data_IF_107493322767
#
_entry.id   IF_107493322767
#
_cell.length_a   1.000
_cell.length_b   1.000
_cell.length_c   1.000
_cell.angle_alpha   90.00
_cell.angle_beta   90.00
_cell.angle_gamma   90.00
#
_symmetry.space_group_name_H-M   'P 1'
#
loop_
_entity.id
_entity.type
_entity.pdbx_description
1 polymer ?
#
# COMPACT_ATOMS: atom_id res chain seq x y z
N UNK A 1 -1.58 2.04 -7.71
CA UNK A 1 -1.96 0.88 -7.66
C UNK A 1 -2.89 0.94 -6.47
N UNK A 2 -3.83 0.06 -6.81
CA UNK A 2 -4.55 -0.73 -5.83
C UNK A 2 -3.80 -1.69 -4.99
N UNK A 3 -4.22 -1.73 -3.29
CA UNK A 3 -3.76 -2.57 -2.56
C UNK A 3 -5.51 -3.29 -2.25
N UNK A 4 -5.77 -4.46 -2.14
CA UNK A 4 -6.93 -5.11 -1.45
C UNK A 4 -6.40 -5.83 -0.18
N UNK A 5 -6.86 -5.64 0.91
CA UNK A 5 -6.44 -6.46 2.35
C UNK A 5 -8.01 -6.94 2.16
N UNK A 6 -7.78 -8.93 2.06
CA UNK A 6 -9.15 -9.10 3.06
C UNK A 6 -8.78 -9.64 4.64
N UNK A 7 -9.57 -8.96 5.16
CA UNK A 7 -9.54 -8.76 6.59
C UNK A 7 -10.27 -10.01 7.46
N UNK A 8 -10.24 -10.92 7.42
CA UNK A 8 -10.89 -12.11 8.67
C UNK A 8 -10.79 -12.26 9.81
N UNK A 9 -11.48 -12.57 10.51
CA UNK A 9 -12.03 -12.60 12.06
C UNK A 9 -10.66 -13.60 12.67
N UNK A 10 -9.99 -14.06 13.30
CA UNK A 10 -9.47 -14.75 14.07
C UNK A 10 -9.67 -16.07 13.58
N UNK A 11 -9.01 -17.08 13.42
CA UNK A 11 -9.10 -18.66 12.96
C UNK A 11 -10.28 -18.60 11.90
N UNK A 12 -11.06 -17.75 10.93
CA UNK A 12 -11.97 -17.86 10.33
C UNK A 12 -11.83 -18.19 9.12
N UNK A 13 -12.51 -19.94 8.90
CA UNK A 13 -12.18 -20.58 7.90
C UNK A 13 -12.06 -20.47 6.43
N UNK A 14 -11.25 -19.27 5.74
CA UNK A 14 -11.44 -18.89 4.42
C UNK A 14 -10.65 -19.68 3.18
N UNK A 15 -10.69 -20.87 2.85
CA UNK A 15 -10.14 -21.73 1.65
C UNK A 15 -10.04 -20.42 0.21
N UNK A 16 -10.66 -19.57 -0.37
CA UNK A 16 -10.80 -19.30 -1.03
C UNK A 16 -9.85 -17.49 -0.89
N UNK A 17 -9.48 -17.20 -0.19
CA UNK A 17 -9.16 -15.76 0.27
C UNK A 17 -8.33 -15.02 -1.54
N UNK A 18 -7.43 -15.61 -1.64
CA UNK A 18 -6.90 -15.35 -2.67
C UNK A 18 -8.08 -14.63 -3.85
N UNK A 19 -8.89 -15.69 -4.63
CA UNK A 19 -9.93 -15.46 -5.56
C UNK A 19 -10.97 -14.40 -5.15
N UNK A 20 -11.32 -13.90 -3.46
CA UNK A 20 -11.87 -12.95 -2.96
C UNK A 20 -11.15 -11.70 -3.06
N UNK A 21 -9.58 -11.65 -3.41
CA UNK A 21 -9.03 -10.33 -3.34
C UNK A 21 -8.70 -10.33 -4.98
N UNK A 22 -9.13 -11.04 -5.87
CA UNK A 22 -8.49 -10.93 -7.45
C UNK A 22 -9.97 -10.50 -7.87
N UNK A 23 -10.68 -10.99 -7.18
CA UNK A 23 -12.36 -10.19 -8.04
C UNK A 23 -12.69 -9.36 -7.26
N UNK A 24 -12.40 -8.72 -5.98
CA UNK A 24 -12.24 -7.43 -5.72
C UNK A 24 -11.79 -6.54 -6.57
N UNK A 25 -9.80 -6.97 -6.72
CA UNK A 25 -9.03 -5.84 -7.23
C UNK A 25 -9.71 -5.71 -9.23
N UNK A 26 -9.98 -6.78 -9.35
CA UNK A 26 -10.26 -7.46 -10.91
C UNK A 26 -11.86 -5.98 -11.04
N UNK A 27 -12.65 -5.98 -10.20
CA UNK A 27 -13.82 -5.08 -10.06
C UNK A 27 -13.76 -3.57 -9.91
N UNK A 28 -12.71 -3.54 -8.64
CA UNK A 28 -12.34 -2.00 -8.81
C UNK A 28 -11.29 -1.72 -10.17
N UNK A 29 -10.68 -2.16 -10.61
CA UNK A 29 -9.72 -1.84 -11.80
C UNK A 29 -10.57 -1.44 -13.19
N UNK A 30 -11.72 -2.42 -13.17
CA UNK A 30 -12.76 -2.26 -14.58
C UNK A 30 -13.58 -1.35 -14.12
N UNK A 31 -14.20 -1.08 -12.76
CA UNK A 31 -14.75 -0.05 -12.21
C UNK A 31 -14.68 1.18 -12.07
N UNK A 32 -13.43 1.61 -11.67
CA UNK A 32 -12.87 2.81 -11.71
C UNK A 32 -12.01 3.10 -13.13
N UNK A 33 -12.25 2.36 -13.69
CA UNK A 33 -10.50 2.62 -14.96
C UNK A 33 -9.50 2.93 -14.94
N UNK A 34 -8.76 2.05 -13.96
CA UNK A 34 -7.54 2.09 -13.05
C UNK A 34 -6.50 1.28 -14.39
N UNK A 35 -5.72 2.00 -15.12
CA UNK A 35 -5.47 1.87 -16.36
C UNK A 35 -4.18 0.18 -16.56
N UNK A 36 -3.79 0.04 -15.42
CA UNK A 36 -2.51 -1.21 -15.46
C UNK A 36 -3.06 -2.11 -14.00
N UNK A 37 -3.57 -3.29 -14.81
CA UNK A 37 -4.20 -4.25 -13.71
C UNK A 37 -3.05 -5.18 -13.19
N UNK A 38 -1.77 -4.61 -13.71
CA UNK A 38 -0.47 -6.10 -13.03
C UNK A 38 0.05 -4.87 -11.77
N UNK A 39 -0.32 -4.33 -11.66
CA UNK A 39 -0.05 -2.94 -11.06
C UNK A 39 -0.99 -3.04 -9.55
N UNK A 40 -1.26 -3.75 -8.88
CA UNK A 40 -2.08 -4.39 -7.92
C UNK A 40 -1.32 -4.99 -6.79
N UNK A 41 -1.83 -5.08 -5.45
CA UNK A 41 -1.32 -5.90 -4.33
C UNK A 41 -2.34 -6.51 -3.81
N UNK A 42 -2.73 -7.85 -3.20
CA UNK A 42 -3.16 -8.47 -2.70
C UNK A 42 -2.61 -8.56 -1.16
N UNK A 43 -3.48 -8.64 0.01
CA UNK A 43 -3.16 -9.44 1.61
C UNK A 43 -4.41 -9.79 2.28
N UNK A 44 -3.67 -11.24 2.88
CA UNK A 44 -5.48 -11.55 3.59
C UNK A 44 -4.31 -11.25 4.86
N UNK A 45 -5.07 -10.67 5.90
CA UNK A 45 -4.28 -10.38 7.42
C UNK A 45 -5.65 -11.05 8.16
N UNK A 46 -5.35 -11.78 9.44
CA UNK A 46 -6.23 -12.10 10.47
C UNK A 46 -6.32 -10.93 11.34
N UNK A 47 -7.59 -10.39 11.99
CA UNK A 47 -8.12 -9.19 13.06
C UNK A 47 -8.57 -9.38 14.22
N UNK A 48 -8.27 -9.62 14.88
CA UNK A 48 -8.74 -10.08 16.57
C UNK A 48 -9.75 -9.40 16.65
N UNK A 49 -10.04 -7.88 16.41
CA UNK A 49 -11.10 -7.33 16.79
C UNK A 49 -12.49 -7.37 15.38
N UNK A 50 -12.02 -8.24 14.41
CA UNK A 50 -12.72 -8.34 13.97
C UNK A 50 -14.12 -9.44 13.91
N UNK A 51 -15.40 -9.12 13.97
CA UNK A 51 -16.22 -9.90 13.98
C UNK A 51 -16.63 -11.33 12.66
N UNK A 52 -16.41 -10.52 11.03
CA UNK A 52 -17.27 -10.76 10.19
C UNK A 52 -16.24 -10.43 8.77
N UNK A 53 -15.71 -10.78 8.30
CA UNK A 53 -15.00 -11.00 7.21
C UNK A 53 -15.01 -9.65 6.28
N UNK A 54 -13.99 -8.49 6.49
CA UNK A 54 -13.95 -7.58 5.27
C UNK A 54 -13.23 -7.52 3.85
N UNK A 55 -13.84 -6.49 3.10
CA UNK A 55 -12.68 -6.53 1.99
C UNK A 55 -12.54 -4.94 2.25
N UNK A 56 -11.16 -4.38 1.97
CA UNK A 56 -10.84 -3.12 2.05
C UNK A 56 -9.92 -3.01 0.79
N UNK A 57 -9.92 -1.72 -0.41
CA UNK A 57 -9.42 -1.79 -1.48
C UNK A 57 -9.06 -0.47 -1.14
N UNK A 58 -7.77 -0.24 -1.44
CA UNK A 58 -7.30 1.40 -0.90
C UNK A 58 -6.17 1.42 -2.43
N UNK A 59 -6.45 2.40 -3.11
CA UNK A 59 -5.79 3.40 -4.15
C UNK A 59 -5.51 4.77 -3.93
N UNK A 60 -4.38 5.07 -4.77
CA UNK A 60 -4.82 6.30 -4.97
C UNK A 60 -5.41 7.25 -6.08
N UNK A 61 -5.27 8.62 -5.28
CA UNK A 61 -6.32 9.42 -6.40
C UNK A 61 -5.69 10.80 -6.56
N UNK A 62 -6.33 11.45 -7.35
CA UNK A 62 -5.89 13.17 -7.81
C UNK A 62 -4.80 13.43 -9.06
N UNK A 63 -4.26 13.83 -9.20
CA UNK A 63 -3.58 14.57 -10.35
C UNK A 63 -1.99 13.60 -10.71
N UNK A 64 -1.98 13.49 -12.01
CA UNK A 64 -1.38 12.62 -12.03
C UNK A 64 -0.23 10.89 -11.27
N UNK A 65 -1.78 10.36 -10.78
CA UNK A 65 -1.67 9.46 -10.03
C UNK A 65 -1.40 8.02 -10.95
N UNK A 66 -1.19 8.23 -12.40
CA UNK A 66 -1.42 7.50 -13.29
C UNK A 66 -1.44 8.09 -14.66
N UNK A 67 -0.27 7.51 -15.20
CA UNK A 67 0.48 8.15 -16.50
C UNK A 67 -0.67 8.10 -17.80
N UNK A 68 -1.31 7.12 -18.02
CA UNK A 68 -2.64 7.26 -18.62
C UNK A 68 -3.65 8.42 -19.13
N UNK A 69 -3.54 9.04 -17.77
CA UNK A 69 -4.41 10.35 -17.50
C UNK A 69 -3.98 11.61 -18.31
N UNK A 70 -2.53 11.57 -18.00
CA UNK A 70 -1.52 12.70 -18.62
C UNK A 70 -0.83 13.10 -17.57
N UNK A 71 -0.22 14.33 -18.21
CA UNK A 71 0.47 15.15 -16.56
C UNK A 71 -0.82 16.34 -16.47
N UNK A 72 -1.78 16.35 -17.09
CA UNK A 72 -3.21 17.16 -16.60
C UNK A 72 -4.33 16.61 -15.74
N UNK A 73 -4.18 15.27 -15.82
CA UNK A 73 -4.65 13.95 -15.65
C UNK A 73 -5.29 14.35 -14.00
N UNK A 74 -6.26 13.72 -13.82
CA UNK A 74 -6.76 13.96 -12.83
C UNK A 74 -7.46 12.71 -12.65
N UNK A 75 -7.29 11.43 -11.92
CA UNK A 75 -8.09 10.38 -11.36
C UNK A 75 -9.18 10.42 -10.09
N UNK A 76 -9.96 10.92 -10.30
CA UNK A 76 -11.11 11.28 -9.04
C UNK A 76 -12.69 10.61 -9.53
N UNK A 77 -12.28 9.22 -8.72
CA UNK A 77 -13.67 8.67 -9.70
C UNK A 77 -15.32 9.15 -8.70
N UNK A 78 -16.22 9.68 -9.51
CA UNK A 78 -17.68 10.09 -9.19
C UNK A 78 -18.22 8.49 -8.07
N UNK A 79 -19.27 9.83 -7.24
CA UNK A 79 -19.60 8.96 -6.08
C UNK A 79 -20.97 7.74 -6.68
N UNK A 80 -21.28 7.64 -7.95
CA UNK A 80 -21.54 6.39 -8.28
C UNK A 80 -20.86 5.69 -9.18
N UNK A 81 -19.16 5.64 -9.70
CA UNK A 81 -18.51 4.93 -9.91
C UNK A 81 -17.94 4.24 -8.71
N UNK A 82 -17.62 4.72 -7.97
CA UNK A 82 -17.77 4.24 -6.44
C UNK A 82 -18.63 3.19 -5.90
N UNK A 83 -19.87 3.86 -5.53
CA UNK A 83 -21.14 3.24 -5.81
C UNK A 83 -21.38 1.39 -5.98
N UNK A 84 -21.04 2.14 -7.60
CA UNK A 84 -21.65 0.74 -8.07
C UNK A 84 -20.22 -0.06 -8.17
N UNK A 85 -19.22 0.47 -8.28
CA UNK A 85 -17.74 -0.55 -7.94
C UNK A 85 -18.10 -1.78 -6.82
N UNK A 86 -18.31 -0.77 -5.28
CA UNK A 86 -18.47 -1.47 -4.34
C UNK A 86 -19.24 -2.39 -4.06
N UNK A 87 -20.38 -1.87 -4.60
CA UNK A 87 -21.88 -2.67 -4.64
C UNK A 87 -21.59 -4.40 -5.67
N UNK A 88 -20.76 -3.81 -6.65
CA UNK A 88 -20.30 -5.11 -7.64
C UNK A 88 -19.70 -5.99 -6.61
N UNK A 89 -18.31 -5.80 -6.05
CA UNK A 89 -17.37 -6.07 -5.44
C UNK A 89 -18.33 -6.95 -4.49
N UNK A 90 -18.78 -6.47 -3.55
CA UNK A 90 -19.69 -6.94 -2.68
C UNK A 90 -20.35 -8.22 -3.39
N UNK A 91 -21.56 -7.76 -3.94
CA UNK A 91 -22.36 -8.93 -4.92
C UNK A 91 -21.70 -10.26 -5.01
N UNK A 92 -20.24 -10.10 -5.76
CA UNK A 92 -19.23 -11.50 -6.66
C UNK A 92 -18.21 -12.01 -5.09
N UNK A 93 -18.18 -11.02 -3.96
CA UNK A 93 -17.38 -11.62 -2.96
C UNK A 93 -18.38 -12.52 -2.11
N UNK A 94 -19.65 -11.79 -1.50
CA UNK A 94 -20.58 -12.59 -0.57
C UNK A 94 -20.67 -13.85 -0.57
N UNK A 95 -20.80 -14.75 -0.98
CA UNK A 95 -20.51 -15.84 -1.75
C UNK A 95 -19.41 -16.47 -0.72
N UNK A 96 -18.36 -16.05 -0.71
CA UNK A 96 -17.05 -16.43 0.03
C UNK A 96 -17.43 -15.96 1.26
N UNK A 97 -18.32 -15.87 2.03
CA UNK A 97 -18.67 -14.91 3.28
C UNK A 97 -18.76 -13.91 3.80
N UNK A 98 -17.73 -12.70 3.00
CA UNK A 98 -17.55 -11.36 3.08
C UNK A 98 -18.85 -10.43 3.28
N UNK A 99 -18.57 -9.67 4.20
CA UNK A 99 -19.86 -9.14 4.90
C UNK A 99 -19.77 -7.68 4.53
N UNK A 100 -18.62 -6.86 4.26
CA UNK A 100 -18.37 -5.15 4.35
C UNK A 100 -17.37 -5.49 3.02
N UNK A 101 -17.47 -4.53 2.36
CA UNK A 101 -16.53 -3.90 1.49
C UNK A 101 -16.16 -2.13 1.69
N UNK A 102 -15.28 -1.76 1.81
CA UNK A 102 -14.23 -0.82 2.02
C UNK A 102 -13.87 -0.46 0.77
N UNK A 103 -14.07 1.21 0.16
CA UNK A 103 -12.57 1.88 -0.93
C UNK A 103 -12.22 3.04 0.05
N UNK A 104 -10.82 3.02 -0.12
CA UNK A 104 -10.52 4.09 0.59
C UNK A 104 -9.65 4.53 -0.12
N UNK A 105 -9.12 6.06 -0.56
CA UNK A 105 -8.76 6.91 -1.58
C UNK A 105 -7.30 7.49 -0.67
N UNK A 106 -6.44 7.71 -1.55
CA UNK A 106 -5.02 8.43 -0.95
C UNK A 106 -4.69 9.44 -2.08
N UNK A 107 -4.83 10.61 -1.33
CA UNK A 107 -4.59 12.16 -2.25
C UNK A 107 -3.52 12.82 -1.94
N UNK A 108 -2.31 11.80 -2.93
CA UNK A 108 -0.57 12.11 -2.69
C UNK A 108 0.01 10.53 -2.62
N UNK A 109 -0.45 9.65 -3.61
CA UNK A 109 0.27 8.55 -3.27
C UNK A 109 1.27 7.92 -4.26
N UNK A 110 2.25 7.88 -3.79
CA UNK A 110 3.22 7.55 -5.00
C UNK A 110 3.30 6.01 -4.49
N UNK A 111 3.92 5.09 -5.55
CA UNK A 111 3.95 3.43 -5.21
C UNK A 111 5.27 3.22 -6.21
N UNK A 112 6.15 2.02 -5.91
CA UNK A 112 7.31 1.52 -6.68
C UNK A 112 6.82 -0.05 -6.85
N UNK A 113 7.02 -0.66 -8.16
CA UNK A 113 7.56 -1.88 -7.57
C UNK A 113 9.10 -2.33 -8.15
N UNK A 114 9.97 -2.60 -6.85
CA UNK A 114 11.44 -2.56 -7.16
C UNK A 114 11.59 -3.78 -8.02
N UNK A 115 12.48 -3.46 -8.88
CA UNK A 115 13.01 -3.96 -10.02
C UNK A 115 14.10 -4.67 -9.33
N UNK A 116 14.24 -6.18 -10.16
CA UNK A 116 14.93 -6.17 -9.97
C UNK A 116 16.54 -5.89 -11.00
N UNK A 117 16.47 -5.19 -11.96
CA UNK A 117 17.57 -4.81 -12.69
C UNK A 117 17.87 -3.03 -11.89
N UNK A 118 18.97 -3.39 -11.94
CA UNK A 118 19.74 -1.96 -10.78
C UNK A 118 19.07 -0.82 -12.10
N UNK A 119 18.80 0.35 -12.30
CA UNK A 119 18.42 1.32 -12.98
C UNK A 119 19.30 2.48 -12.11
N UNK A 120 20.75 3.08 -12.52
CA UNK A 120 20.74 4.31 -12.29
C UNK A 120 19.83 4.90 -12.01
N UNK A 121 19.50 6.00 -10.95
CA UNK A 121 18.85 7.06 -10.97
C UNK A 121 19.43 8.08 -10.81
N UNK A 122 19.60 8.73 -11.38
CA UNK A 122 20.33 10.25 -11.21
C UNK A 122 19.22 11.16 -10.48
N UNK A 123 19.76 10.77 -9.05
CA UNK A 123 18.37 11.00 -7.97
C UNK A 123 18.85 12.76 -7.92
N UNK A 124 18.00 13.77 -8.65
CA UNK A 124 17.57 14.88 -8.43
C UNK A 124 17.56 15.65 -7.12
N UNK A 125 18.32 15.60 -6.17
CA UNK A 125 17.92 15.70 -4.49
C UNK A 125 17.27 17.08 -4.66
N UNK A 126 16.01 17.00 -4.61
CA UNK A 126 14.84 18.25 -4.39
C UNK A 126 15.95 19.73 -3.19
N UNK A 127 15.42 20.56 -3.56
CA UNK A 127 16.12 21.83 -3.01
C UNK A 127 15.61 21.71 -1.30
N UNK A 128 14.45 21.43 -0.95
CA UNK A 128 14.06 21.00 0.48
C UNK A 128 14.75 19.89 0.63
N UNK A 129 15.34 18.89 0.50
CA UNK A 129 16.28 18.26 1.09
C UNK A 129 17.79 17.96 1.14
N UNK A 130 18.21 18.91 0.85
CA UNK A 130 19.43 19.15 0.81
C UNK A 130 20.15 19.06 1.78
N UNK A 131 19.45 18.99 3.04
CA UNK A 131 19.93 19.34 4.75
C UNK A 131 18.95 17.94 5.15
N UNK A 132 18.50 17.17 4.49
CA UNK A 132 17.77 16.30 5.14
C UNK A 132 16.27 16.59 4.99
N UNK A 133 15.49 14.84 5.20
CA UNK A 133 14.43 14.77 4.89
C UNK A 133 13.53 15.68 6.03
N UNK A 134 13.49 16.60 6.30
CA UNK A 134 11.96 17.02 7.23
C UNK A 134 10.93 16.99 7.60
N UNK A 135 10.14 15.64 8.31
CA UNK A 135 9.00 15.85 8.51
C UNK A 135 7.89 16.45 9.46
N UNK A 136 7.10 17.14 9.43
CA UNK A 136 6.38 17.82 10.49
C UNK A 136 5.34 16.85 10.26
N UNK A 137 4.73 15.78 11.57
CA UNK A 137 4.16 15.02 11.83
C UNK A 137 4.66 13.66 12.09
N UNK A 138 3.83 12.87 12.46
CA UNK A 138 4.00 11.28 12.67
C UNK A 138 4.14 10.69 11.43
N UNK A 139 5.39 10.27 11.35
CA UNK A 139 5.68 9.01 10.47
C UNK A 139 5.45 7.46 10.71
N UNK A 140 4.44 6.76 10.17
CA UNK A 140 4.13 5.31 10.49
C UNK A 140 4.66 4.61 9.36
N UNK A 141 5.59 3.70 9.38
CA UNK A 141 6.19 3.34 8.68
C UNK A 141 5.43 1.47 9.01
N UNK A 142 5.30 0.77 7.57
CA UNK A 142 4.98 -0.49 8.28
C UNK A 142 5.89 -1.40 6.83
N UNK A 143 6.54 -2.49 7.66
CA UNK A 143 7.17 -3.35 6.80
C UNK A 143 5.87 -5.50 6.41
N UNK A 144 6.01 -5.59 5.77
CA UNK A 144 5.33 -6.35 5.52
C UNK A 144 5.96 -7.49 4.79
N UNK A 145 5.87 -8.42 5.30
CA UNK A 145 6.44 -9.74 4.82
C UNK A 145 5.28 -10.81 4.46
N UNK A 146 5.45 -11.57 3.56
CA UNK A 146 4.77 -12.88 2.95
C UNK A 146 5.37 -13.94 3.64
N UNK A 147 4.20 -15.14 4.12
CA UNK A 147 4.73 -16.40 4.41
C UNK A 147 6.18 -16.75 3.96
N UNK A 148 6.07 -16.85 2.40
CA UNK A 148 7.22 -17.72 1.72
C UNK A 148 8.20 -16.75 1.79
N UNK A 149 8.61 -15.74 2.18
CA UNK A 149 9.99 -15.21 2.97
C UNK A 149 10.25 -15.40 4.70
N UNK A 150 8.84 -15.31 5.18
CA UNK A 150 9.49 -15.93 6.60
C UNK A 150 9.85 -17.39 6.84
N UNK A 151 9.43 -18.39 6.06
CA UNK A 151 9.88 -19.89 5.66
C UNK A 151 11.42 -19.17 5.16
N UNK A 152 11.81 -18.86 4.59
CA UNK A 152 12.72 -18.61 4.01
C UNK A 152 14.41 -17.58 4.96
N UNK A 153 13.56 -16.63 5.51
CA UNK A 153 14.27 -15.86 6.28
C UNK A 153 13.80 -16.03 7.83
N UNK A 154 15.09 -17.22 7.91
CA UNK A 154 14.98 -17.25 9.60
C UNK A 154 15.27 -16.12 10.18
N UNK A 155 14.54 -15.91 11.13
CA UNK A 155 14.07 -13.89 10.81
C UNK A 155 15.45 -14.02 11.59
N UNK A 156 16.62 -12.94 10.96
CA UNK A 156 17.54 -12.24 11.56
C UNK A 156 16.62 -11.04 12.04
N UNK A 157 16.09 -11.13 13.12
CA UNK A 157 15.05 -9.36 13.73
C UNK A 157 16.40 -8.97 13.99
N UNK A 158 17.37 -9.08 14.07
CA UNK A 158 18.77 -8.11 14.53
C UNK A 158 19.20 -7.14 13.48
N UNK A 159 18.95 -8.29 12.01
CA UNK A 159 19.90 -7.50 10.47
C UNK A 159 18.65 -6.77 9.62
N UNK A 160 17.00 -7.11 10.52
CA UNK A 160 16.46 -6.05 10.23
C UNK A 160 16.22 -4.85 10.59
N UNK A 161 16.31 -5.17 12.11
CA UNK A 161 16.79 -3.21 12.84
C UNK A 161 17.49 -2.53 12.09
N UNK A 162 18.37 -2.74 11.31
CA UNK A 162 19.29 -2.12 10.67
C UNK A 162 18.57 -1.77 9.19
N UNK A 163 17.99 -2.05 8.44
CA UNK A 163 17.00 -1.64 7.39
C UNK A 163 16.37 -1.01 7.96
N UNK A 164 15.11 -1.39 8.93
CA UNK A 164 13.96 -0.29 9.40
C UNK A 164 14.90 1.44 10.01
N UNK A 165 15.79 0.99 10.65
CA UNK A 165 16.76 1.89 11.17
C UNK A 165 17.31 2.87 9.89
N UNK A 166 17.70 2.27 8.95
CA UNK A 166 18.07 3.27 7.89
C UNK A 166 17.01 3.86 7.35
N UNK A 167 16.04 3.15 7.21
CA UNK A 167 14.65 4.41 6.81
C UNK A 167 14.17 5.13 7.52
N UNK A 168 14.34 5.12 8.92
CA UNK A 168 13.78 5.87 9.82
C UNK A 168 14.41 7.22 9.48
N UNK A 169 15.64 6.35 9.59
CA UNK A 169 17.05 7.47 9.70
C UNK A 169 17.04 8.96 8.27
N UNK A 170 16.30 8.18 7.50
CA UNK A 170 16.06 9.17 6.32
C UNK A 170 15.00 10.42 6.70
N UNK A 171 14.55 10.58 7.73
CA UNK A 171 13.48 11.57 7.98
C UNK A 171 13.71 12.06 9.68
N UNK A 172 13.86 13.21 9.40
CA UNK A 172 14.05 14.13 10.70
C UNK A 172 12.30 13.96 11.51
N UNK A 173 12.01 13.13 12.56
CA UNK A 173 11.20 12.83 13.01
C UNK A 173 10.71 12.29 13.54
N UNK A 174 9.70 12.30 14.84
CA UNK A 174 9.53 10.20 15.82
C UNK A 174 8.35 9.64 14.57
N UNK A 175 8.32 8.95 15.20
CA UNK A 175 8.63 7.47 13.91
C UNK A 175 8.30 6.45 14.64
N UNK A 176 7.16 5.30 14.53
CA UNK A 176 7.14 4.36 13.96
C UNK A 176 7.28 2.92 13.40
N UNK A 177 8.13 1.79 13.50
CA UNK A 177 7.79 1.02 12.57
C UNK A 177 7.25 -0.05 12.90
N UNK A 178 6.05 -0.99 12.34
CA UNK A 178 4.99 -1.83 12.19
C UNK A 178 5.22 -2.93 11.09
N UNK A 179 5.83 -4.40 12.42
CA UNK A 179 5.90 -5.23 11.24
C UNK A 179 4.52 -5.84 10.95
N UNK A 180 4.25 -6.27 10.11
CA UNK A 180 2.88 -6.97 9.16
C UNK A 180 3.50 -8.32 9.13
N UNK A 181 2.62 -9.45 9.00
CA UNK A 181 2.72 -10.76 8.84
C UNK A 181 1.10 -11.56 8.38
N UNK A 182 0.92 -10.98 7.20
CA UNK A 182 -0.49 -11.17 6.54
C UNK A 182 0.08 -12.92 6.33
N UNK A 183 -1.48 -14.03 6.28
CA UNK A 183 -1.61 -15.29 6.56
C UNK A 183 -1.48 -15.25 4.72
N UNK A 184 -1.39 -14.53 4.04
CA UNK A 184 -1.10 -14.52 2.44
C UNK A 184 -0.94 -13.07 2.20
N UNK A 185 0.26 -12.87 1.01
CA UNK A 185 0.55 -11.70 0.20
C UNK A 185 0.72 -11.91 -1.32
N UNK A 186 0.81 -10.64 -2.22
CA UNK A 186 0.85 -11.22 -3.58
C UNK A 186 2.39 -10.79 -3.84
N UNK A 187 3.08 -10.27 -3.05
CA UNK A 187 4.44 -9.45 -2.78
C UNK A 187 5.40 -10.56 -1.67
N UNK A 188 6.32 -10.56 -1.75
CA UNK A 188 7.18 -11.01 -1.26
C UNK A 188 7.44 -10.12 0.28
N UNK A 189 8.00 -8.81 -0.31
CA UNK A 189 8.14 -7.43 0.90
C UNK A 189 7.53 -6.42 0.29
N UNK A 190 6.85 -5.70 1.47
CA UNK A 190 5.84 -4.99 1.24
C UNK A 190 6.62 -3.54 2.04
N UNK A 191 6.75 -2.20 1.59
CA UNK A 191 6.89 -1.08 2.36
C UNK A 191 6.38 0.08 2.64
N UNK A 192 5.77 0.37 3.63
CA UNK A 192 4.71 1.52 3.35
C UNK A 192 5.38 2.77 4.34
N UNK A 193 5.24 3.70 3.97
CA UNK A 193 5.79 5.13 4.68
C UNK A 193 4.62 5.98 4.54
N UNK A 194 3.95 6.23 5.68
CA UNK A 194 3.07 7.25 5.89
C UNK A 194 3.13 8.13 6.70
N UNK A 195 3.35 9.58 5.88
CA UNK A 195 3.28 10.83 6.73
C UNK A 195 1.66 11.45 7.17
N UNK A 196 1.62 11.07 8.31
CA UNK A 196 0.26 11.06 9.23
C UNK A 196 0.43 12.96 9.46
N UNK A 197 -1.12 13.24 9.52
CA UNK A 197 -1.03 14.51 9.85
C UNK A 197 -0.14 15.78 9.44
N UNK A 198 0.66 15.58 8.59
CA UNK A 198 1.54 16.85 7.74
C UNK A 198 0.59 18.28 7.24
N UNK A 199 -0.72 18.07 7.39
CA UNK A 199 -0.80 19.21 7.39
C UNK A 199 -0.97 19.81 5.14
N UNK A 200 -1.65 20.28 4.58
CA UNK A 200 -1.68 20.71 2.82
C UNK A 200 -0.26 21.20 3.09
N UNK A 201 0.20 22.28 3.58
CA UNK A 201 1.42 23.39 3.55
C UNK A 201 2.41 22.16 3.60
N UNK A 202 2.62 21.52 4.36
CA UNK A 202 3.72 20.64 4.47
C UNK A 202 3.88 19.23 3.28
N UNK A 203 2.77 19.27 2.63
CA UNK A 203 2.82 17.69 1.55
C UNK A 203 4.25 18.13 0.67
N UNK A 204 4.35 16.86 0.13
CA UNK A 204 5.52 16.34 -0.83
C UNK A 204 4.96 16.61 -1.80
N UNK A 205 5.44 17.09 -3.14
CA UNK A 205 5.34 16.93 -4.82
C UNK A 205 5.96 15.90 -4.87
N UNK A 206 5.24 15.53 -6.62
CA UNK A 206 5.08 14.46 -7.09
C UNK A 206 7.51 14.23 -7.53
N UNK A 207 7.73 15.21 -7.57
CA UNK A 207 9.31 15.07 -7.13
C UNK A 207 10.17 14.97 -5.76
N UNK A 208 9.79 15.32 -4.87
CA UNK A 208 9.89 15.00 -3.27
C UNK A 208 9.62 13.30 -3.33
N UNK A 209 7.91 12.74 -3.53
CA UNK A 209 8.08 11.43 -3.30
C UNK A 209 8.40 10.63 -4.08
N UNK A 210 9.17 11.01 -5.29
CA UNK A 210 9.79 10.17 -5.92
C UNK A 210 11.37 10.03 -5.43
N UNK A 211 11.65 11.17 -4.90
CA UNK A 211 13.17 10.69 -4.27
C UNK A 211 12.62 10.15 -3.25
N UNK A 212 12.18 10.44 -2.21
CA UNK A 212 11.84 9.35 -1.15
C UNK A 212 11.78 8.08 -1.03
N UNK A 213 10.80 7.39 -2.31
CA UNK A 213 10.90 6.34 -2.86
C UNK A 213 12.02 5.48 -3.13
N UNK A 214 12.70 6.22 -3.78
CA UNK A 214 13.90 5.89 -4.28
C UNK A 214 15.07 5.36 -3.13
N UNK A 215 15.14 7.11 -2.23
CA UNK A 215 15.86 6.33 -1.21
C UNK A 215 16.04 5.21 -0.12
N UNK A 216 14.30 5.15 0.04
CA UNK A 216 13.56 3.67 0.61
C UNK A 216 14.26 2.54 -0.41
N UNK A 217 14.28 2.74 -1.61
CA UNK A 217 14.44 1.50 -2.24
C UNK A 217 16.11 1.71 -2.08
N UNK A 218 16.98 2.12 -2.01
CA UNK A 218 18.24 2.32 -1.38
C UNK A 218 18.94 1.71 -0.23
N UNK A 219 17.96 2.07 0.67
CA UNK A 219 18.16 1.13 1.87
C UNK A 219 17.48 -0.06 2.16
N UNK A 220 17.07 -0.38 1.34
CA UNK A 220 16.54 -1.93 1.37
C UNK A 220 17.71 -2.64 0.48
N UNK A 221 18.25 -1.97 -0.77
CA UNK A 221 19.54 -2.78 -1.43
C UNK A 221 20.27 -2.87 -0.39
N UNK A 222 20.73 -2.45 1.05
CA UNK A 222 21.85 -2.25 1.66
C UNK A 222 21.41 -3.35 2.70
N UNK A 223 20.51 -4.45 2.55
CA UNK A 223 20.39 -4.96 4.00
C UNK A 223 20.15 -6.62 3.18
N UNK A 224 18.85 -7.45 4.84
CA UNK A 224 18.23 -8.41 4.38
C UNK A 224 17.58 -8.80 2.76
N UNK A 225 16.86 -7.70 2.76
CA UNK A 225 16.01 -7.37 1.45
C UNK A 225 17.26 -7.02 0.26
N UNK A 226 18.32 -7.41 -0.06
CA UNK A 226 18.95 -7.06 -1.29
C UNK A 226 18.99 -8.65 -1.93
N UNK A 227 18.23 -9.22 -1.27
CA UNK A 227 17.47 -10.72 -2.65
C UNK A 227 16.75 -9.98 -3.84
N UNK A 228 17.33 -9.11 -4.54
CA UNK A 228 16.75 -8.57 -5.76
C UNK A 228 15.74 -9.86 -6.37
N UNK A 229 15.69 -10.81 -6.65
CA UNK A 229 14.99 -12.12 -6.68
C UNK A 229 13.50 -12.08 -6.00
N UNK A 230 13.78 -11.38 -4.76
CA UNK A 230 12.30 -10.92 -4.44
C UNK A 230 11.69 -9.59 -4.68
N UNK A 231 10.35 -10.08 -4.94
CA UNK A 231 9.32 -9.18 -5.62
C UNK A 231 8.69 -7.77 -4.60
N UNK A 232 9.40 -6.64 -4.01
CA UNK A 232 9.00 -5.88 -3.47
C UNK A 232 8.46 -4.69 -3.39
N UNK A 233 7.55 -4.00 -2.76
CA UNK A 233 6.71 -2.93 -3.12
C UNK A 233 7.33 -1.89 -2.08
N UNK A 234 7.01 -0.45 -2.43
CA UNK A 234 7.21 0.10 -2.14
C UNK A 234 5.82 1.53 -1.64
N UNK A 235 5.28 1.85 -1.05
CA UNK A 235 4.03 2.61 -0.65
C UNK A 235 4.81 3.88 0.03
N UNK A 236 4.64 5.23 -0.73
CA UNK A 236 4.99 6.36 0.02
C UNK A 236 3.75 7.10 0.31
N UNK A 237 3.12 7.21 1.46
CA UNK A 237 1.40 7.92 1.29
C UNK A 237 1.70 9.26 2.30
N UNK A 238 1.03 10.33 1.93
CA UNK A 238 1.17 11.21 2.53
C UNK A 238 -0.36 11.68 3.18
N UNK A 239 -0.99 12.27 4.46
CA UNK A 239 -2.19 12.95 4.92
C UNK A 239 -2.86 11.21 5.42
N UNK A 240 -3.70 10.96 5.70
CA UNK A 240 -5.16 10.22 6.01
C UNK A 240 -5.28 9.67 4.60
N UNK A 241 -5.78 8.08 4.55
CA UNK A 241 -7.02 7.42 3.43
C UNK A 241 -8.43 8.18 3.92
N UNK A 242 -8.79 9.11 2.73
CA UNK A 242 -10.29 8.97 2.55
C UNK A 242 -11.05 8.23 2.69
N UNK A 243 -12.46 7.52 3.26
CA UNK A 243 -13.13 7.13 2.88
C UNK A 243 -14.39 7.25 1.92
N UNK A 244 -14.06 6.68 0.97
CA UNK A 244 -14.84 6.62 -0.69
C UNK A 244 -15.99 6.49 -0.26
N UNK A 245 -16.47 5.08 -0.23
CA UNK A 245 -17.24 4.61 -0.11
C UNK A 245 -17.35 2.86 1.00
N UNK A 246 -18.67 2.69 1.23
CA UNK A 246 -18.72 1.52 2.17
C UNK A 246 -20.10 0.94 2.02
N UNK A 247 -20.14 -0.52 1.69
CA UNK A 247 -21.29 -1.38 1.61
C UNK A 247 -21.35 -2.39 2.51
N UNK A 248 -22.37 -3.07 3.43
CA UNK A 248 -22.56 -3.95 4.19
C UNK A 248 -23.34 -5.06 3.66
N UNK A 249 -22.83 -6.33 3.56
CA UNK A 249 -24.37 -7.58 3.33
C UNK A 249 -25.02 -7.60 4.25
N UNK A 250 -26.48 -6.89 4.23
CA UNK A 250 -27.48 -6.30 4.99
C UNK A 250 -28.08 -7.49 5.69
N UNK A 251 -27.35 -8.65 7.08
CA UNK A 251 -28.17 -8.62 7.69
C UNK A 251 -28.83 -7.69 8.96
N UNK A 252 -29.25 -6.83 9.03
CA UNK A 252 -29.42 -6.04 10.42
C UNK A 252 -29.22 -6.56 11.84
#
# INVERSE_FOLDING_TARGET
>A
MPICELRLPNNYPMENGKDVCDVALDTTLKGLGIPDPKDREFRIKSIDSLTDPEVQVSFGCGKNQYEEFGKDGEFMPTSEQLKTTCENILNEVRQFGVKKVILDGWKGAAFMIRSPEKKDFDLIIPERFKDGIVVKGDIAIRMVFSPSVLDSLKLDLENNEEVFKNILELFEGDGGVELQFPLEAETDIGVEVDFCDVGNENNFSDEEMSYIMHRIESCLDSGVTSDRDKETTIWVRQGSPELLYKVYDGTI
#
